data_IF_948954058054
#
_entry.id   IF_948954058054
#
_cell.length_a   1.000
_cell.length_b   1.000
_cell.length_c   1.000
_cell.angle_alpha   90.00
_cell.angle_beta   90.00
_cell.angle_gamma   90.00
#
_symmetry.space_group_name_H-M   'P 1'
#
loop_
_entity.id
_entity.type
_entity.pdbx_description
1 polymer ?
#
# COMPACT_ATOMS: atom_id res chain seq x y z
N UNK A 1 -3.99 -5.36 28.94
CA UNK A 1 -3.92 -6.01 27.82
C UNK A 1 -3.21 -5.69 26.85
N UNK A 2 -2.32 -6.38 25.95
CA UNK A 2 -2.17 -5.74 24.19
C UNK A 2 -2.51 -6.53 23.48
N UNK A 3 -3.54 -5.95 22.08
CA UNK A 3 -4.03 -6.98 21.42
C UNK A 3 -2.89 -6.54 19.91
N UNK A 4 -2.10 -7.92 19.42
CA UNK A 4 -1.38 -7.75 18.71
C UNK A 4 -2.30 -8.62 16.73
N UNK A 5 -1.88 -8.39 15.83
CA UNK A 5 -2.12 -8.34 14.90
C UNK A 5 -1.18 -9.35 14.15
N UNK A 6 -1.13 -10.67 14.47
CA UNK A 6 -0.23 -11.74 14.19
C UNK A 6 0.15 -12.09 12.88
N UNK A 7 -1.34 -11.73 11.80
CA UNK A 7 -1.32 -12.27 10.54
C UNK A 7 -0.62 -11.36 9.42
N UNK A 8 0.42 -10.16 9.84
CA UNK A 8 0.66 -9.10 9.30
C UNK A 8 1.23 -9.69 7.93
N UNK A 9 2.09 -11.04 8.20
CA UNK A 9 2.89 -11.53 7.22
C UNK A 9 2.02 -11.81 5.65
N UNK A 10 1.09 -12.96 6.28
CA UNK A 10 0.05 -13.41 4.53
C UNK A 10 -0.69 -11.83 4.23
N UNK A 11 -0.83 -11.10 5.15
CA UNK A 11 -1.77 -9.57 4.57
C UNK A 11 -0.75 -8.62 4.07
N UNK A 12 0.30 -8.89 4.37
CA UNK A 12 0.95 -8.20 3.09
C UNK A 12 1.40 -8.57 1.74
N UNK A 13 1.25 -9.76 1.45
CA UNK A 13 1.38 -10.53 0.20
C UNK A 13 0.44 -9.97 -0.48
N UNK A 14 -0.78 -10.04 0.29
CA UNK A 14 -2.32 -10.06 -0.52
C UNK A 14 -2.41 -8.01 -1.05
N UNK A 15 -1.68 -7.75 -0.11
CA UNK A 15 -2.00 -5.61 0.13
C UNK A 15 -1.33 -5.43 -1.04
N UNK A 16 -0.02 -6.42 -1.33
CA UNK A 16 1.30 -5.33 -2.30
C UNK A 16 0.66 -6.17 -3.69
N UNK A 17 0.12 -7.25 -3.95
CA UNK A 17 -0.39 -7.82 -5.15
C UNK A 17 -1.87 -6.46 -5.37
N UNK A 18 -2.78 -6.19 -4.65
CA UNK A 18 -3.76 -5.23 -5.06
C UNK A 18 -3.34 -3.89 -5.30
N UNK A 19 -2.35 -3.61 -4.25
CA UNK A 19 -1.67 -2.16 -4.62
C UNK A 19 -1.19 -1.93 -5.50
N UNK A 20 -0.23 -3.06 -6.02
CA UNK A 20 0.46 -2.70 -7.28
C UNK A 20 -0.45 -3.00 -8.43
N UNK A 21 -1.62 -3.90 -8.48
CA UNK A 21 -2.41 -3.83 -9.78
C UNK A 21 -3.25 -2.60 -9.14
N UNK A 22 -3.69 -1.77 -8.58
CA UNK A 22 -4.27 -0.69 -8.33
C UNK A 22 -3.18 0.38 -9.07
N UNK A 23 -2.02 0.86 -8.97
CA UNK A 23 -1.21 1.27 -9.08
C UNK A 23 -0.87 0.82 -11.09
N UNK A 24 -1.27 -0.02 -11.03
CA UNK A 24 -0.84 -0.05 -12.68
C UNK A 24 -2.34 0.58 -13.16
N UNK A 25 -3.08 0.03 -13.13
CA UNK A 25 -4.45 0.80 -13.37
C UNK A 25 -4.76 2.32 -13.55
N UNK A 26 -4.04 2.83 -12.29
CA UNK A 26 -4.12 4.65 -12.46
C UNK A 26 -2.95 4.64 -13.74
N UNK A 27 -2.26 4.29 -13.78
CA UNK A 27 -0.48 4.28 -14.56
C UNK A 27 -1.04 4.95 -16.12
N UNK A 28 -2.31 3.69 -16.74
CA UNK A 28 -2.92 3.17 -17.74
C UNK A 28 -3.81 4.52 -18.17
N UNK A 29 -4.60 4.74 -16.76
CA UNK A 29 -5.86 5.63 -17.32
C UNK A 29 -4.62 6.99 -17.50
N UNK A 30 -3.74 7.46 -16.76
CA UNK A 30 -2.76 8.62 -16.88
C UNK A 30 -2.57 8.61 -18.14
N UNK A 31 -1.81 7.52 -18.75
CA UNK A 31 -1.08 7.71 -19.87
C UNK A 31 -1.88 7.75 -21.54
N UNK A 32 -3.02 7.06 -21.02
CA UNK A 32 -3.98 6.93 -22.29
C UNK A 32 -4.38 7.96 -22.22
N UNK A 33 -4.87 9.20 -21.64
CA UNK A 33 -5.10 10.43 -21.55
C UNK A 33 -4.12 11.43 -22.09
N UNK A 34 -2.56 11.30 -22.08
CA UNK A 34 -1.73 11.56 -22.71
C UNK A 34 -1.14 11.18 -23.85
N UNK A 35 -1.93 10.58 -24.40
CA UNK A 35 -1.60 9.83 -26.09
C UNK A 35 -0.39 8.90 -26.12
N UNK A 36 0.01 8.15 -24.66
CA UNK A 36 1.17 7.50 -24.70
C UNK A 36 0.73 6.13 -23.35
N UNK A 37 1.43 5.13 -24.07
CA UNK A 37 1.10 3.26 -23.54
C UNK A 37 2.35 3.41 -22.30
N UNK A 38 1.88 2.92 -20.83
CA UNK A 38 2.89 1.60 -19.48
C UNK A 38 3.38 0.79 -20.99
N UNK A 39 4.48 0.47 -20.53
CA UNK A 39 4.98 -0.56 -20.35
C UNK A 39 6.22 -1.13 -19.37
N UNK A 40 6.81 -2.27 -19.29
CA UNK A 40 7.09 -3.01 -18.18
C UNK A 40 7.16 -1.90 -16.53
N UNK A 41 6.90 -2.48 -15.71
CA UNK A 41 7.09 -2.63 -14.40
C UNK A 41 9.13 -2.25 -14.14
N UNK A 42 9.13 -1.19 -13.82
CA UNK A 42 10.70 -0.85 -13.45
C UNK A 42 11.09 -1.17 -12.04
N UNK A 43 10.19 -0.33 -11.37
CA UNK A 43 10.22 -0.44 -9.55
C UNK A 43 9.13 -0.56 -9.25
N UNK A 44 8.80 -1.32 -7.90
CA UNK A 44 7.88 -0.83 -6.70
C UNK A 44 8.54 -1.65 -5.16
N UNK A 45 8.17 -0.57 -4.73
CA UNK A 45 8.50 -0.15 -3.59
C UNK A 45 7.51 0.17 -2.50
N UNK A 46 7.29 -1.06 -1.42
CA UNK A 46 5.89 -0.87 -0.68
C UNK A 46 6.98 0.51 0.66
N UNK A 47 5.94 1.08 1.24
CA UNK A 47 6.61 2.18 2.35
C UNK A 47 6.30 1.21 3.89
N UNK A 48 6.16 1.85 4.99
CA UNK A 48 6.10 1.66 6.30
C UNK A 48 4.43 1.14 6.36
N UNK A 49 4.15 0.08 7.06
CA UNK A 49 2.87 -0.49 7.47
C UNK A 49 2.40 0.74 8.98
N UNK A 50 0.96 1.01 8.46
CA UNK A 50 0.49 1.93 9.83
C UNK A 50 -0.53 0.96 10.28
N UNK A 51 -0.09 0.52 11.20
CA UNK A 51 -1.28 -0.15 12.16
C UNK A 51 -2.47 0.78 13.02
N UNK A 52 -3.14 1.50 12.75
CA UNK A 52 -3.84 2.22 13.96
C UNK A 52 -5.25 1.76 13.91
N UNK A 53 -5.46 2.01 15.48
CA UNK A 53 -7.45 2.15 15.44
C UNK A 53 -7.87 2.34 14.80
N UNK A 54 -9.14 1.66 14.61
CA UNK A 54 -10.69 1.96 13.64
C UNK A 54 -10.67 3.42 13.84
N UNK A 55 -10.96 4.24 12.27
CA UNK A 55 -11.07 5.40 12.32
C UNK A 55 -9.41 6.24 12.34
N UNK A 56 -8.54 6.14 12.49
CA UNK A 56 -7.28 6.67 13.03
C UNK A 56 -6.77 7.29 12.02
N UNK A 57 -6.50 8.71 11.78
CA UNK A 57 -6.18 9.49 11.07
C UNK A 57 -4.53 9.46 11.33
N UNK A 58 -4.04 8.72 12.28
CA UNK A 58 -2.93 8.90 12.56
C UNK A 58 -1.64 8.41 11.51
N UNK A 59 -0.33 9.19 11.45
CA UNK A 59 0.31 8.17 10.28
C UNK A 59 1.98 8.99 11.15
N UNK A 60 2.53 8.47 10.61
CA UNK A 60 4.25 7.85 11.10
C UNK A 60 5.23 7.52 9.70
N UNK A 61 6.35 8.31 9.79
CA UNK A 61 7.24 7.79 8.96
C UNK A 61 8.36 6.32 9.27
N UNK A 62 7.84 6.47 10.77
CA UNK A 62 8.51 4.93 10.81
C UNK A 62 7.72 3.94 10.87
N UNK A 63 5.97 4.02 10.84
CA UNK A 63 4.81 3.31 10.88
C UNK A 63 4.25 3.48 12.17
N UNK A 64 3.20 2.97 12.16
CA UNK A 64 2.38 3.17 13.51
C UNK A 64 2.60 1.36 14.05
N UNK A 65 2.15 0.54 15.12
CA UNK A 65 1.95 -0.66 15.65
C UNK A 65 0.96 -0.14 16.71
N UNK A 66 -0.43 0.27 16.69
CA UNK A 66 -1.08 -0.19 17.78
C UNK A 66 -1.13 -1.24 18.68
N UNK A 67 -0.98 -1.26 19.74
CA UNK A 67 -0.94 -2.39 20.93
C UNK A 67 -2.47 -2.44 21.65
N UNK A 68 -3.44 -0.88 21.74
CA UNK A 68 -4.12 -0.85 23.04
C UNK A 68 -5.20 -1.32 22.39
N UNK A 69 -5.83 -1.32 20.98
CA UNK A 69 -6.80 -1.38 20.66
C UNK A 69 -7.14 -2.64 20.01
N UNK A 70 -8.36 -3.55 20.10
CA UNK A 70 -8.83 -5.10 19.11
C UNK A 70 -9.18 -4.89 17.83
N UNK A 71 -9.63 -3.84 17.87
CA UNK A 71 -9.91 -3.69 16.10
C UNK A 71 -8.90 -2.27 15.63
N UNK A 72 -8.22 -2.53 14.18
CA UNK A 72 -7.39 -1.81 13.80
C UNK A 72 -7.52 -1.91 12.09
N UNK A 73 -6.92 -0.49 12.00
CA UNK A 73 -6.45 -0.60 10.27
C UNK A 73 -5.65 -0.56 10.15
N UNK A 74 -5.37 -0.97 8.73
CA UNK A 74 -3.98 -1.18 8.43
C UNK A 74 -3.66 -0.99 6.82
N UNK A 75 -2.69 0.28 6.91
CA UNK A 75 -2.35 0.99 5.91
C UNK A 75 -1.00 0.68 5.45
N UNK A 76 -0.51 0.89 4.26
CA UNK A 76 0.35 0.81 3.68
C UNK A 76 0.70 0.99 2.28
N UNK A 77 1.79 2.13 1.72
CA UNK A 77 1.19 2.46 0.34
C UNK A 77 2.40 2.07 -0.40
N UNK A 78 2.33 1.61 -1.74
CA UNK A 78 3.00 0.92 -3.02
C UNK A 78 3.41 2.20 -3.71
N UNK A 79 4.44 2.61 -3.60
CA UNK A 79 4.90 3.25 -4.91
C UNK A 79 5.83 2.33 -6.20
N UNK A 80 4.89 2.17 -7.25
CA UNK A 80 5.17 1.52 -8.30
C UNK A 80 5.92 2.74 -9.81
N UNK A 81 6.66 2.33 -10.55
CA UNK A 81 7.19 2.99 -11.91
C UNK A 81 7.43 2.43 -12.69
N UNK A 82 6.27 3.00 -14.10
CA UNK A 82 6.30 2.27 -15.14
C UNK A 82 6.76 2.59 -16.05
N UNK A 83 7.54 1.92 -17.06
CA UNK A 83 8.55 2.29 -18.45
C UNK A 83 7.31 3.32 -19.06
N UNK A 84 7.38 4.19 -20.09
CA UNK A 84 6.17 4.74 -20.64
C UNK A 84 6.59 4.19 -22.68
N UNK A 85 5.97 4.10 -23.23
CA UNK A 85 6.02 3.40 -24.90
C UNK A 85 5.41 4.58 -25.32
#
# INVERSE_FOLDING_TARGET
>A
PQYYYTKIADLKVSMLGEATKDAKNRAEQISQNTGSSIGALKSAKMGVFQITPLYSTEVSDYGINDTSSLEKEITAVVTCTFEIK
#
